data_IF_870495716623
#
_entry.id   IF_870495716623
#
_cell.length_a   1.000
_cell.length_b   1.000
_cell.length_c   1.000
_cell.angle_alpha   90.00
_cell.angle_beta   90.00
_cell.angle_gamma   90.00
#
_symmetry.space_group_name_H-M   'P 1'
#
loop_
_entity.id
_entity.type
_entity.pdbx_description
1 polymer ?
#
# COMPACT_ATOMS: atom_id res chain seq x y z
N UNK A 1 -16.51 -25.73 -7.67
CA UNK A 1 -17.24 -26.26 -7.23
C UNK A 1 -18.73 -25.05 -7.46
N UNK A 2 -19.75 -25.22 -8.39
CA UNK A 2 -20.50 -24.44 -8.32
C UNK A 2 -21.81 -24.81 -7.53
N UNK A 3 -21.88 -24.18 -6.42
CA UNK A 3 -23.28 -24.75 -5.55
C UNK A 3 -24.78 -23.90 -6.44
N UNK A 4 -25.79 -24.74 -6.21
CA UNK A 4 -26.58 -24.74 -7.18
C UNK A 4 -27.68 -23.64 -6.70
N UNK A 5 -28.07 -22.74 -7.39
CA UNK A 5 -29.30 -21.45 -7.40
C UNK A 5 -30.48 -22.29 -6.66
N UNK A 6 -31.24 -22.10 -5.56
CA UNK A 6 -32.27 -22.15 -5.00
C UNK A 6 -33.05 -21.48 -5.46
N UNK A 7 -34.13 -22.04 -7.01
CA UNK A 7 -34.98 -20.89 -7.06
C UNK A 7 -36.56 -21.29 -6.34
N UNK A 8 -36.70 -20.04 -5.99
CA UNK A 8 -38.23 -19.96 -5.05
C UNK A 8 -39.07 -19.55 -6.26
N UNK A 9 -40.08 -20.24 -6.49
CA UNK A 9 -41.33 -20.34 -7.10
C UNK A 9 -42.18 -19.77 -6.57
N UNK A 10 -43.01 -18.57 -6.64
CA UNK A 10 -44.07 -18.19 -6.07
C UNK A 10 -45.24 -18.00 -7.18
N UNK A 11 -46.27 -18.46 -6.90
CA UNK A 11 -47.80 -19.10 -7.81
C UNK A 11 -48.27 -17.68 -7.62
N UNK A 12 -48.68 -16.95 -8.30
CA UNK A 12 -49.89 -15.68 -8.66
C UNK A 12 -50.73 -15.96 -9.25
N UNK A 13 -52.25 -16.11 -8.28
CA UNK A 13 -53.44 -16.91 -8.41
C UNK A 13 -54.01 -16.09 -9.79
N UNK A 14 -53.72 -14.68 -10.31
CA UNK A 14 -54.63 -14.23 -11.30
C UNK A 14 -53.93 -13.77 -12.78
N UNK A 15 -53.01 -14.75 -13.10
CA UNK A 15 -52.50 -14.43 -14.21
C UNK A 15 -51.58 -15.51 -14.13
N UNK A 16 -51.49 -16.49 -15.45
CA UNK A 16 -50.73 -17.50 -15.85
C UNK A 16 -49.60 -17.29 -16.56
N UNK A 17 -48.83 -16.79 -15.67
CA UNK A 17 -47.64 -15.96 -15.83
C UNK A 17 -46.48 -15.73 -14.83
N UNK A 18 -45.01 -16.92 -15.43
CA UNK A 18 -44.37 -17.48 -14.12
C UNK A 18 -43.20 -16.18 -14.07
N UNK A 19 -43.36 -15.57 -13.37
CA UNK A 19 -42.13 -14.11 -12.82
C UNK A 19 -40.93 -15.04 -11.76
N UNK A 20 -39.70 -15.38 -12.91
CA UNK A 20 -38.61 -15.58 -12.01
C UNK A 20 -38.20 -14.64 -11.06
N UNK A 21 -38.26 -14.31 -10.05
CA UNK A 21 -37.75 -13.47 -8.94
C UNK A 21 -36.48 -13.74 -8.92
N UNK A 22 -35.25 -12.74 -9.55
CA UNK A 22 -33.60 -13.12 -9.30
C UNK A 22 -33.67 -12.67 -7.56
N UNK A 23 -33.24 -13.37 -7.00
CA UNK A 23 -32.62 -12.75 -5.70
C UNK A 23 -31.45 -12.10 -6.01
N UNK A 24 -32.03 -10.69 -5.55
CA UNK A 24 -31.29 -9.70 -5.50
C UNK A 24 -29.81 -10.20 -4.32
N UNK A 25 -28.51 -10.13 -5.18
CA UNK A 25 -27.25 -10.28 -4.34
C UNK A 25 -27.33 -9.92 -3.13
N UNK A 26 -27.01 -10.38 -2.19
CA UNK A 26 -27.17 -9.90 -0.27
C UNK A 26 -25.48 -9.35 -0.50
N UNK A 27 -24.50 -9.50 -1.41
CA UNK A 27 -23.92 -8.82 -1.29
C UNK A 27 -23.01 -8.15 -2.78
N UNK A 28 -22.87 -6.88 -2.56
CA UNK A 28 -22.68 -6.09 -3.55
C UNK A 28 -21.33 -6.52 -3.62
N UNK A 29 -20.64 -6.86 -5.39
CA UNK A 29 -19.32 -6.99 -5.83
C UNK A 29 -18.78 -5.62 -5.29
N UNK A 30 -19.58 -4.05 -4.98
CA UNK A 30 -18.87 -3.33 -5.35
C UNK A 30 -18.50 -2.26 -4.10
N UNK A 31 -17.05 -2.18 -3.70
CA UNK A 31 -16.91 -2.13 -2.46
C UNK A 31 -17.86 -0.16 -2.18
N UNK A 32 -18.06 -0.67 -1.01
CA UNK A 32 -18.57 0.86 -0.18
C UNK A 32 -17.56 1.61 0.62
N UNK A 33 -17.92 2.86 0.70
CA UNK A 33 -17.10 3.53 1.91
C UNK A 33 -17.31 3.07 2.78
N UNK A 34 -18.07 2.52 3.52
CA UNK A 34 -18.37 1.74 5.11
C UNK A 34 -17.50 0.37 4.73
N UNK A 35 -17.95 -0.31 3.42
CA UNK A 35 -16.56 -1.62 3.56
C UNK A 35 -15.10 -0.87 3.65
N UNK A 36 -14.47 0.13 3.07
CA UNK A 36 -13.15 0.74 3.37
C UNK A 36 -13.18 0.76 5.27
N UNK A 37 -14.49 1.54 5.73
CA UNK A 37 -13.84 1.58 6.85
C UNK A 37 -13.51 0.61 7.82
N UNK A 38 -14.28 -0.46 7.55
CA UNK A 38 -14.42 -1.47 8.62
C UNK A 38 -13.49 -2.09 8.54
N UNK A 39 -12.65 -2.48 6.90
CA UNK A 39 -11.36 -3.01 6.60
C UNK A 39 -10.16 -2.14 7.35
N UNK A 40 -10.35 -0.81 7.03
CA UNK A 40 -9.39 -0.27 7.99
C UNK A 40 -9.20 -0.25 9.63
N UNK A 41 -10.46 -0.70 10.01
CA UNK A 41 -10.71 -1.22 11.62
C UNK A 41 -10.02 -2.17 12.52
N UNK A 42 -10.28 -3.54 11.57
CA UNK A 42 -10.12 -4.46 11.45
C UNK A 42 -8.03 -5.12 10.62
N UNK A 43 -7.53 -4.24 10.41
CA UNK A 43 -6.09 -4.51 10.20
C UNK A 43 -5.23 -4.04 11.28
N UNK A 44 -4.32 -4.57 11.66
CA UNK A 44 -3.69 -4.49 13.22
C UNK A 44 -2.94 -3.34 12.95
N UNK A 45 -2.43 -2.44 13.84
CA UNK A 45 -1.80 -1.40 14.17
C UNK A 45 -0.49 -1.16 14.12
N UNK A 46 -0.54 -2.48 15.53
CA UNK A 46 0.38 -2.68 15.52
C UNK A 46 1.76 -3.86 15.56
N UNK A 47 2.83 -4.19 16.11
CA UNK A 47 3.34 -5.05 15.71
C UNK A 47 3.29 -6.24 16.37
N UNK A 48 2.51 -6.27 17.89
CA UNK A 48 2.02 -7.03 18.99
C UNK A 48 0.46 -7.67 18.31
N UNK A 49 0.09 -6.72 17.44
CA UNK A 49 -1.53 -7.28 16.97
C UNK A 49 -1.38 -8.10 15.82
N UNK A 50 0.07 -8.25 15.04
CA UNK A 50 -0.01 -8.98 13.81
C UNK A 50 0.67 -10.11 14.33
N UNK A 51 -0.29 -11.20 13.48
CA UNK A 51 -0.99 -12.71 13.99
C UNK A 51 0.35 -13.47 12.93
N UNK A 52 1.36 -14.15 13.19
CA UNK A 52 1.65 -15.02 12.18
C UNK A 52 3.35 -14.20 11.93
N UNK A 53 4.19 -15.02 11.31
CA UNK A 53 5.93 -14.72 10.72
C UNK A 53 6.05 -14.08 11.82
N UNK A 54 6.72 -14.71 13.04
CA UNK A 54 6.97 -14.35 13.78
C UNK A 54 8.74 -13.97 13.97
N UNK A 55 9.57 -14.92 12.80
CA UNK A 55 10.63 -14.11 12.23
C UNK A 55 11.24 -12.97 11.69
N UNK A 56 9.98 -12.67 10.95
CA UNK A 56 9.84 -11.25 10.15
C UNK A 56 9.33 -10.41 11.36
N UNK A 57 8.40 -10.62 12.48
CA UNK A 57 8.28 -9.59 13.35
C UNK A 57 9.51 -9.20 14.41
N UNK A 58 10.26 -10.30 14.71
CA UNK A 58 11.26 -10.07 15.50
C UNK A 58 12.09 -9.37 14.96
N UNK A 59 12.96 -9.81 13.63
CA UNK A 59 13.62 -8.36 13.21
C UNK A 59 13.03 -7.19 12.45
N UNK A 60 11.70 -6.65 12.40
CA UNK A 60 11.20 -5.58 12.34
C UNK A 60 11.12 -4.70 13.65
N UNK A 61 11.18 -5.64 15.07
CA UNK A 61 11.11 -5.33 16.31
C UNK A 61 12.42 -4.78 16.82
N UNK A 62 13.33 -5.34 16.22
CA UNK A 62 14.79 -5.53 16.33
C UNK A 62 14.98 -4.14 15.42
N UNK A 63 15.50 -3.64 14.30
CA UNK A 63 15.12 -2.57 13.22
C UNK A 63 14.59 -1.36 14.42
N UNK A 64 13.22 -1.66 14.51
CA UNK A 64 12.26 -0.25 14.69
C UNK A 64 12.93 0.13 16.45
N UNK A 65 13.42 -0.81 17.05
CA UNK A 65 14.18 -0.68 18.10
C UNK A 65 15.53 0.15 17.99
N UNK A 66 16.35 -0.68 16.99
CA UNK A 66 17.87 0.26 17.16
C UNK A 66 17.13 1.82 16.35
N UNK A 67 16.80 2.05 15.23
CA UNK A 67 16.31 3.22 14.92
C UNK A 67 16.07 3.87 16.05
N UNK A 68 15.15 3.70 16.87
CA UNK A 68 14.78 4.75 17.97
C UNK A 68 15.66 5.02 19.04
N UNK A 69 16.63 4.13 19.69
CA UNK A 69 17.55 4.16 20.43
C UNK A 69 18.49 4.93 19.82
N UNK A 70 18.79 4.96 18.02
CA UNK A 70 19.76 6.04 17.71
C UNK A 70 19.40 7.12 17.14
N UNK A 71 17.72 7.69 17.55
CA UNK A 71 17.08 8.78 16.93
C UNK A 71 17.42 8.89 15.71
N UNK A 72 17.22 7.72 14.62
CA UNK A 72 17.98 7.82 12.99
C UNK A 72 16.25 7.11 12.27
N UNK A 73 16.13 7.33 11.15
CA UNK A 73 15.07 6.78 10.68
C UNK A 73 15.81 5.46 10.36
N UNK A 74 14.35 4.58 10.35
CA UNK A 74 14.70 3.50 9.70
C UNK A 74 15.20 2.69 8.34
N UNK A 75 16.17 2.16 8.63
CA UNK A 75 17.05 1.24 7.13
C UNK A 75 15.50 1.09 6.31
N UNK A 76 16.56 0.99 4.84
CA UNK A 76 15.35 0.64 3.68
C UNK A 76 14.68 -0.45 3.94
N UNK A 77 13.38 -0.77 3.91
CA UNK A 77 13.11 -2.25 4.12
C UNK A 77 12.27 -3.11 2.59
N UNK A 78 12.91 -4.16 2.24
CA UNK A 78 12.23 -4.36 1.32
C UNK A 78 11.42 -6.08 1.82
N UNK A 79 10.63 -5.56 1.65
CA UNK A 79 9.14 -7.04 2.15
C UNK A 79 8.83 -7.98 0.66
N UNK A 80 9.41 -8.87 0.63
CA UNK A 80 9.31 -9.75 -0.02
C UNK A 80 8.06 -11.00 -0.47
N UNK A 81 7.67 -11.60 -1.12
CA UNK A 81 6.10 -12.05 -1.27
C UNK A 81 4.99 -12.11 -1.88
N UNK A 82 4.50 -13.44 -1.91
CA UNK A 82 3.22 -13.58 -2.60
C UNK A 82 1.66 -12.49 -1.95
N UNK A 83 1.46 -12.25 -2.89
CA UNK A 83 -0.08 -11.23 -2.78
C UNK A 83 -0.33 -11.98 -1.50
N UNK A 84 -1.66 -10.62 -0.84
CA UNK A 84 -2.06 -11.25 0.24
C UNK A 84 -1.85 -11.41 1.43
N UNK A 85 0.08 -11.30 1.91
CA UNK A 85 0.66 -11.54 2.89
C UNK A 85 0.49 -9.95 3.73
N UNK A 86 0.13 -9.28 3.76
CA UNK A 86 -0.25 -8.08 4.74
C UNK A 86 1.36 -7.30 4.14
N UNK A 87 1.98 -7.44 3.32
CA UNK A 87 2.64 -5.98 3.06
C UNK A 87 2.89 -4.93 3.24
N UNK A 88 1.64 -4.37 2.77
CA UNK A 88 1.23 -3.04 2.58
C UNK A 88 0.48 -2.53 4.29
N UNK A 89 -0.03 -3.95 5.13
CA UNK A 89 -0.19 -3.68 6.63
C UNK A 89 1.16 -3.45 7.19
N UNK A 90 1.89 -4.26 7.07
CA UNK A 90 3.18 -4.24 7.57
C UNK A 90 3.82 -2.92 7.18
N UNK A 91 3.94 -2.51 6.09
CA UNK A 91 4.12 -0.66 5.69
C UNK A 91 3.36 0.24 6.86
N UNK A 92 2.53 -0.26 6.89
CA UNK A 92 1.40 1.34 7.80
C UNK A 92 1.64 0.78 9.58
N UNK A 93 2.27 -0.28 9.85
CA UNK A 93 2.27 -0.76 11.16
C UNK A 93 3.61 -0.53 11.69
N UNK A 94 5.08 -0.35 11.11
CA UNK A 94 6.55 0.15 11.00
C UNK A 94 6.06 1.81 11.31
N UNK A 95 5.22 2.59 10.07
CA UNK A 95 5.02 4.05 10.39
C UNK A 95 4.48 4.18 11.54
N UNK A 96 3.19 3.36 12.20
CA UNK A 96 2.43 3.90 13.76
C UNK A 96 3.42 3.22 14.75
N UNK A 97 4.46 2.28 14.23
CA UNK A 97 5.14 2.23 16.14
C UNK A 97 6.58 3.42 15.89
N UNK A 98 6.61 3.92 14.70
CA UNK A 98 7.59 5.36 14.64
C UNK A 98 6.76 6.30 15.34
N UNK A 99 6.07 6.62 15.03
CA UNK A 99 4.89 7.69 15.12
C UNK A 99 5.13 8.81 14.05
N UNK A 100 5.25 8.53 12.59
CA UNK A 100 5.52 9.12 11.50
C UNK A 100 4.32 8.77 10.49
N UNK A 101 4.50 9.53 9.77
CA UNK A 101 3.35 9.55 8.34
C UNK A 101 3.59 8.30 7.32
N UNK A 102 2.81 7.84 7.16
CA UNK A 102 3.18 6.96 5.81
C UNK A 102 2.52 7.61 3.94
N UNK A 103 2.94 7.31 3.13
CA UNK A 103 2.64 8.08 2.28
C UNK A 103 2.71 6.45 1.42
N UNK A 104 1.47 6.29 0.72
CA UNK A 104 1.30 4.66 -0.10
C UNK A 104 1.43 5.31 -1.59
N UNK A 105 2.10 4.33 -2.01
CA UNK A 105 2.26 4.23 -3.59
C UNK A 105 2.30 3.07 -4.18
N UNK A 106 1.75 3.18 -5.58
CA UNK A 106 2.71 2.09 -6.33
C UNK A 106 3.61 2.30 -7.82
N UNK A 107 4.53 1.20 -7.75
CA UNK A 107 5.32 1.07 -8.96
C UNK A 107 4.69 1.86 -10.26
N UNK A 108 3.59 0.86 -10.72
CA UNK A 108 2.78 1.35 -12.09
C UNK A 108 2.42 2.87 -12.13
N UNK A 109 2.06 3.75 -10.93
CA UNK A 109 1.55 4.78 -10.22
C UNK A 109 2.44 5.72 -10.83
N UNK A 110 3.97 5.33 -10.65
CA UNK A 110 5.11 6.62 -11.18
C UNK A 110 5.37 5.87 -12.58
N UNK A 111 5.33 6.64 -13.33
CA UNK A 111 5.60 6.63 -14.79
C UNK A 111 6.73 7.23 -15.57
N UNK A 112 6.93 8.67 -14.56
CA UNK A 112 8.09 8.98 -14.47
C UNK A 112 9.05 9.68 -13.50
N UNK A 113 10.28 10.00 -13.61
CA UNK A 113 10.93 10.33 -12.83
C UNK A 113 10.14 11.85 -11.94
N UNK A 114 10.11 13.00 -12.75
CA UNK A 114 9.41 13.80 -11.80
C UNK A 114 8.29 13.20 -11.15
N UNK A 115 7.47 12.19 -11.17
CA UNK A 115 6.43 11.74 -10.45
C UNK A 115 7.20 11.15 -9.53
N UNK A 116 8.26 10.61 -9.20
CA UNK A 116 8.83 9.89 -7.51
C UNK A 116 9.78 11.06 -7.04
N UNK A 117 9.90 12.33 -7.99
CA UNK A 117 10.98 13.65 -7.38
C UNK A 117 9.50 14.27 -6.69
N UNK A 118 9.08 14.24 -7.55
CA UNK A 118 7.15 14.81 -6.34
C UNK A 118 6.88 14.46 -5.34
N UNK A 119 7.00 13.31 -5.41
CA UNK A 119 6.42 12.19 -3.76
C UNK A 119 7.54 12.64 -2.85
N UNK A 120 9.09 12.44 -3.10
CA UNK A 120 9.84 12.44 -2.31
C UNK A 120 10.34 14.14 -2.04
N UNK A 121 10.04 14.74 -2.82
CA UNK A 121 10.09 16.18 -2.09
C UNK A 121 8.77 16.66 -1.00
N UNK A 122 8.07 15.47 -1.01
CA UNK A 122 7.14 16.31 0.42
C UNK A 122 7.29 15.27 0.82
N UNK A 123 8.19 14.16 1.35
CA UNK A 123 8.37 13.43 2.87
C UNK A 123 8.97 14.37 3.87
N UNK A 124 8.29 14.38 4.87
CA UNK A 124 8.94 14.82 6.18
C UNK A 124 10.06 14.08 6.66
N UNK A 125 11.06 14.56 7.66
CA UNK A 125 11.84 13.98 7.72
C UNK A 125 11.56 13.02 8.75
N UNK A 126 11.47 11.54 8.62
CA UNK A 126 11.19 10.32 9.55
C UNK A 126 9.93 10.08 8.92
N UNK A 127 9.56 10.07 7.63
CA UNK A 127 7.77 9.75 6.56
C UNK A 127 8.89 8.74 5.89
N UNK A 128 7.73 7.38 5.93
CA UNK A 128 7.43 6.20 5.53
C UNK A 128 7.26 6.37 4.20
N UNK A 129 8.13 6.26 3.04
CA UNK A 129 7.41 5.88 1.51
C UNK A 129 7.02 4.75 1.51
N UNK A 130 6.07 4.06 0.73
CA UNK A 130 5.67 2.20 0.81
C UNK A 130 5.40 2.48 -0.81
N UNK A 131 6.20 1.66 -1.74
CA UNK A 131 5.85 1.50 -2.92
C UNK A 131 5.05 0.08 -3.00
N UNK A 132 4.41 -0.16 -3.34
CA UNK A 132 3.78 -1.92 -3.66
C UNK A 132 4.27 -1.98 -5.24
N UNK A 133 4.75 -3.05 -5.27
CA UNK A 133 4.98 -3.19 -6.58
C UNK A 133 6.17 -2.93 -7.02
N UNK A 134 7.28 -2.54 -6.39
CA UNK A 134 8.50 -2.10 -6.60
C UNK A 134 9.16 -2.36 -7.99
N UNK A 135 8.83 -3.73 -8.32
CA UNK A 135 9.45 -4.36 -9.66
C UNK A 135 8.88 -4.06 -10.94
N UNK A 136 7.72 -3.32 -10.59
CA UNK A 136 7.04 -2.28 -11.73
C UNK A 136 7.42 -0.79 -12.06
N UNK A 137 8.55 -0.88 -11.29
CA UNK A 137 9.21 1.14 -11.29
C UNK A 137 9.75 0.66 -13.11
N UNK A 138 9.51 1.71 -14.03
CA UNK A 138 10.32 1.53 -14.87
C UNK A 138 11.82 2.21 -14.91
N UNK A 139 12.84 1.58 -15.20
CA UNK A 139 14.34 1.92 -14.79
C UNK A 139 14.70 3.55 -14.49
N UNK A 140 14.41 4.41 -15.43
CA UNK A 140 14.86 5.65 -15.21
C UNK A 140 14.02 6.37 -14.22
N UNK A 141 13.09 5.80 -13.07
CA UNK A 141 12.46 5.98 -12.12
C UNK A 141 13.13 5.51 -10.94
N UNK A 142 13.74 4.16 -11.42
CA UNK A 142 14.66 3.22 -10.34
C UNK A 142 15.99 4.34 -9.92
N UNK A 143 16.45 4.80 -11.17
CA UNK A 143 18.00 5.61 -10.97
C UNK A 143 17.49 6.76 -9.89
N UNK A 144 16.65 7.45 -10.15
CA UNK A 144 16.25 8.62 -9.35
C UNK A 144 15.97 7.57 -7.55
N UNK A 145 15.26 7.24 -7.56
CA UNK A 145 15.06 6.58 -6.33
C UNK A 145 16.35 5.54 -5.80
N UNK A 146 17.46 5.30 -6.33
CA UNK A 146 18.74 5.14 -5.82
C UNK A 146 19.38 6.32 -5.42
N UNK A 147 19.63 7.15 -6.09
CA UNK A 147 20.32 8.29 -6.00
C UNK A 147 19.86 9.08 -4.69
N UNK A 148 18.20 8.63 -3.91
CA UNK A 148 17.97 9.45 -3.34
C UNK A 148 17.50 8.38 -1.88
N UNK A 149 17.99 7.08 -1.72
CA UNK A 149 18.20 5.91 -0.94
C UNK A 149 19.62 5.97 -0.56
N UNK A 150 20.71 6.13 -1.45
CA UNK A 150 22.19 6.56 -1.21
C UNK A 150 22.66 7.44 -0.94
N UNK A 151 22.23 8.28 -1.39
CA UNK A 151 22.53 10.25 -1.51
C UNK A 151 21.89 10.76 -0.82
N UNK A 152 21.23 10.51 -0.26
CA UNK A 152 19.75 11.52 0.53
C UNK A 152 19.50 12.83 -0.83
N UNK A 153 20.18 12.68 -1.47
CA UNK A 153 19.23 13.80 -2.85
C UNK A 153 19.13 13.41 -3.98
N UNK A 154 18.46 14.48 -4.10
CA UNK A 154 16.98 14.28 -5.86
C UNK A 154 17.66 15.18 -6.77
N UNK A 155 18.59 14.01 -7.42
CA UNK A 155 18.88 15.86 -9.08
C UNK A 155 17.65 15.08 -9.83
N UNK A 156 17.17 16.47 -10.60
CA UNK A 156 16.02 16.41 -11.59
C UNK A 156 16.98 18.05 -12.76
N UNK A 157 16.49 17.41 -14.18
CA UNK A 157 16.42 18.48 -15.02
C UNK A 157 15.40 18.77 -15.70
N UNK A 158 14.51 20.46 -15.21
CA UNK A 158 13.28 21.17 -15.06
C UNK A 158 13.55 21.62 -16.91
N UNK A 159 14.06 21.67 -17.42
CA UNK A 159 13.83 21.58 -18.94
C UNK A 159 15.20 21.38 -19.95
N UNK A 160 14.95 21.42 -21.30
CA UNK A 160 16.01 20.66 -22.09
C UNK A 160 16.94 22.25 -22.34
N UNK A 161 16.89 22.91 -21.19
CA UNK A 161 17.86 24.12 -21.31
C UNK A 161 18.24 24.50 -20.11
N UNK A 162 19.07 24.57 -19.35
CA UNK A 162 19.92 25.02 -19.01
C UNK A 162 20.55 25.14 -17.20
N UNK A 163 19.26 23.97 -16.16
CA UNK A 163 20.14 23.97 -14.85
C UNK A 163 19.65 22.57 -14.48
N UNK A 164 20.59 21.64 -14.51
CA UNK A 164 20.09 20.70 -13.57
C UNK A 164 19.87 21.41 -12.08
N UNK A 165 18.86 21.11 -11.06
CA UNK A 165 18.84 21.36 -9.89
C UNK A 165 19.10 20.22 -8.68
N UNK A 166 19.89 19.64 -8.01
CA UNK A 166 19.83 18.89 -7.03
C UNK A 166 19.15 19.82 -5.77
N UNK A 167 18.34 18.61 -4.63
CA UNK A 167 17.77 19.07 -3.32
C UNK A 167 18.59 17.91 -2.64
N UNK A 168 18.79 18.37 -1.88
CA UNK A 168 18.99 17.22 -0.67
C UNK A 168 17.64 17.06 0.22
N UNK A 169 17.72 15.75 0.77
CA UNK A 169 16.01 15.17 1.27
C UNK A 169 16.33 15.26 2.73
#
# INVERSE_FOLDING_TARGET
CLTPMKAIHKMNTSSNVWRCVVNERVVSGISQEEDHSIDNSLRPKRLSDYIGQTRLKTNLEIAIAAAVQRQESIDHILLHGPPGLGKTTLGNIVAAERDVSIKVTSGPAIERPADMVSILTRLQQGDVLFIDEIHRLPRIVEEVLYSAMEDFVVSWVIDKGLKARSMNL
#
